data_IF_813858008841
#
_entry.id   IF_813858008841
#
_cell.length_a   1.000
_cell.length_b   1.000
_cell.length_c   1.000
_cell.angle_alpha   90.00
_cell.angle_beta   90.00
_cell.angle_gamma   90.00
#
_symmetry.space_group_name_H-M   'P 1'
#
loop_
_entity.id
_entity.type
_entity.pdbx_description
1 polymer ?
#
# COMPACT_ATOMS: atom_id res chain seq x y z
N UNK A 1 39.54 -11.10 -46.00
CA UNK A 1 40.74 -11.81 -45.19
C UNK A 1 40.65 -12.19 -44.00
N UNK A 2 39.30 -12.81 -43.40
CA UNK A 2 39.80 -13.40 -41.97
C UNK A 2 38.29 -14.78 -42.56
N UNK A 3 39.09 -15.79 -42.07
CA UNK A 3 38.44 -16.82 -42.00
C UNK A 3 38.10 -17.82 -40.71
N UNK A 4 36.65 -18.30 -40.83
CA UNK A 4 36.49 -19.25 -39.59
C UNK A 4 35.48 -19.91 -40.20
N UNK A 5 35.39 -21.11 -41.32
CA UNK A 5 35.97 -22.59 -40.78
C UNK A 5 34.95 -23.22 -39.87
N UNK A 6 34.91 -24.48 -40.01
CA UNK A 6 33.10 -24.75 -39.90
C UNK A 6 32.83 -26.37 -38.99
N UNK A 7 31.70 -26.64 -39.10
CA UNK A 7 31.01 -27.64 -38.43
C UNK A 7 30.22 -28.51 -39.25
N UNK A 8 30.78 -29.73 -39.89
CA UNK A 8 31.07 -30.54 -38.91
C UNK A 8 30.06 -31.68 -39.25
N UNK A 9 29.93 -32.81 -40.27
CA UNK A 9 29.07 -33.99 -40.12
C UNK A 9 29.08 -34.81 -39.09
N UNK A 10 28.37 -35.53 -38.94
CA UNK A 10 27.67 -37.31 -38.64
C UNK A 10 26.11 -37.53 -39.64
N UNK A 11 25.75 -38.15 -40.40
CA UNK A 11 25.82 -39.76 -40.19
C UNK A 11 25.31 -40.74 -39.28
N UNK A 12 24.13 -41.05 -39.95
CA UNK A 12 23.74 -42.44 -39.24
C UNK A 12 22.45 -42.64 -39.22
N UNK A 13 21.64 -43.25 -40.29
CA UNK A 13 20.64 -44.22 -40.62
C UNK A 13 20.34 -45.26 -39.05
N UNK A 14 19.12 -45.90 -39.30
CA UNK A 14 17.81 -45.92 -38.85
C UNK A 14 17.21 -47.01 -38.08
N UNK A 15 16.05 -47.92 -37.88
CA UNK A 15 15.96 -48.61 -37.13
C UNK A 15 15.77 -48.30 -35.51
N UNK A 16 14.02 -48.45 -35.47
CA UNK A 16 13.50 -49.82 -34.76
C UNK A 16 11.83 -49.19 -34.34
N UNK A 17 11.25 -49.99 -35.32
CA UNK A 17 10.44 -51.08 -34.66
C UNK A 17 9.15 -50.29 -33.57
N UNK A 18 8.04 -50.24 -34.03
CA UNK A 18 6.89 -51.11 -33.39
C UNK A 18 6.88 -51.07 -32.10
N UNK A 19 5.75 -49.95 -31.85
CA UNK A 19 5.16 -50.11 -30.74
C UNK A 19 4.06 -48.67 -30.17
N UNK A 20 2.76 -48.88 -31.03
CA UNK A 20 1.71 -48.15 -29.87
C UNK A 20 1.86 -48.66 -28.68
N UNK A 21 1.91 -47.66 -27.89
CA UNK A 21 0.98 -47.55 -26.82
C UNK A 21 0.72 -46.25 -26.33
N UNK A 22 -0.29 -46.34 -25.97
CA UNK A 22 -0.77 -45.69 -24.29
C UNK A 22 -1.03 -44.14 -24.42
N UNK A 23 -2.31 -44.06 -24.33
CA UNK A 23 -3.39 -43.05 -23.67
C UNK A 23 -3.00 -41.59 -23.68
N UNK A 24 -3.79 -40.71 -24.80
CA UNK A 24 -3.55 -39.23 -24.30
C UNK A 24 -4.80 -39.29 -23.92
N UNK A 25 -4.86 -39.18 -22.35
CA UNK A 25 -5.23 -38.42 -21.30
C UNK A 25 -4.75 -36.89 -21.17
N UNK A 26 -5.25 -36.17 -22.22
CA UNK A 26 -4.73 -34.77 -21.75
C UNK A 26 -5.24 -34.23 -20.72
N UNK A 27 -4.59 -34.04 -19.47
CA UNK A 27 -5.14 -33.00 -18.22
C UNK A 27 -4.85 -31.87 -19.24
N UNK A 28 -5.78 -31.01 -19.23
CA UNK A 28 -5.57 -29.59 -19.15
C UNK A 28 -6.03 -28.97 -17.86
N UNK A 29 -4.30 -29.04 -17.52
CA UNK A 29 -3.80 -27.99 -16.02
C UNK A 29 -4.77 -26.65 -16.08
N UNK A 30 -6.11 -25.98 -15.69
CA UNK A 30 -6.17 -24.79 -15.51
C UNK A 30 -5.67 -24.21 -14.73
N UNK A 31 -4.66 -23.55 -14.85
CA UNK A 31 -3.66 -22.32 -13.92
C UNK A 31 -4.95 -21.79 -13.22
N UNK A 32 -5.50 -21.57 -12.91
CA UNK A 32 -5.92 -20.44 -11.13
C UNK A 32 -5.19 -19.32 -10.78
N UNK A 33 -4.94 -18.57 -11.82
CA UNK A 33 -4.27 -17.44 -11.30
C UNK A 33 -5.13 -16.74 -10.39
N UNK A 34 -4.60 -16.63 -9.32
CA UNK A 34 -5.32 -15.64 -8.37
C UNK A 34 -5.49 -14.59 -8.50
N UNK A 35 -6.63 -13.50 -8.75
CA UNK A 35 -7.35 -11.84 -8.72
C UNK A 35 -6.84 -11.44 -7.67
N UNK A 36 -5.37 -10.93 -7.68
CA UNK A 36 -4.96 -10.30 -6.18
C UNK A 36 -5.94 -8.81 -6.74
N UNK A 37 -7.04 -8.57 -6.11
CA UNK A 37 -7.58 -7.37 -5.96
C UNK A 37 -6.51 -6.32 -5.44
N UNK A 38 -6.44 -5.33 -6.55
CA UNK A 38 -5.67 -4.05 -5.79
C UNK A 38 -6.35 -3.13 -5.25
N UNK A 39 -6.11 -3.54 -3.58
CA UNK A 39 -6.95 -2.35 -2.78
C UNK A 39 -6.87 -0.88 -3.04
N UNK A 40 -6.92 -0.10 -3.81
CA UNK A 40 -6.96 1.35 -3.75
C UNK A 40 -6.91 1.87 -2.44
N UNK A 41 -6.28 2.44 -1.98
CA UNK A 41 -5.69 3.41 -0.52
C UNK A 41 -7.37 3.84 -0.57
N UNK A 42 -8.25 3.48 0.77
CA UNK A 42 -9.10 4.25 1.02
C UNK A 42 -8.77 5.44 1.45
N UNK A 43 -9.40 6.35 0.85
CA UNK A 43 -9.02 8.02 1.36
C UNK A 43 -10.62 8.18 1.89
N UNK A 44 -10.91 7.99 2.80
CA UNK A 44 -12.20 8.77 3.71
C UNK A 44 -12.15 10.20 3.29
N UNK A 45 -13.48 10.94 3.02
CA UNK A 45 -13.36 12.46 3.32
C UNK A 45 -13.32 13.25 4.59
N UNK A 46 -13.43 12.18 5.88
CA UNK A 46 -12.81 12.47 6.88
C UNK A 46 -12.57 11.35 7.84
N UNK A 47 -11.34 11.11 8.55
CA UNK A 47 -10.56 10.09 9.12
C UNK A 47 -11.39 10.68 10.58
N UNK A 48 -11.88 9.26 11.23
CA UNK A 48 -12.00 9.12 12.88
C UNK A 48 -10.84 9.32 13.90
N UNK A 49 -10.66 10.18 14.92
CA UNK A 49 -10.09 10.19 15.41
C UNK A 49 -10.30 10.13 17.12
N UNK A 50 -11.37 10.25 17.14
CA UNK A 50 -11.90 10.27 18.27
C UNK A 50 -13.71 9.59 18.03
N UNK A 51 -14.01 8.55 18.48
CA UNK A 51 -15.56 7.97 17.91
C UNK A 51 -15.78 7.29 19.40
N UNK A 52 -16.61 8.29 20.50
CA UNK A 52 -16.88 7.34 21.64
C UNK A 52 -18.73 8.46 21.70
N UNK A 53 -19.38 9.00 21.51
CA UNK A 53 -20.40 9.31 21.10
C UNK A 53 -20.94 10.38 20.54
N UNK A 54 -22.24 10.43 20.53
CA UNK A 54 -22.55 11.56 19.32
C UNK A 54 -22.63 13.18 20.10
N UNK A 55 -21.76 13.26 21.10
CA UNK A 55 -21.62 14.51 21.80
C UNK A 55 -19.87 14.22 21.64
N UNK A 56 -19.07 13.22 21.83
CA UNK A 56 -17.51 13.47 21.86
C UNK A 56 -17.21 12.40 20.51
N UNK A 57 -16.97 13.06 19.27
CA UNK A 57 -16.57 12.17 18.61
C UNK A 57 -15.91 13.13 16.95
N UNK A 58 -14.46 13.26 16.68
CA UNK A 58 -13.68 13.82 16.62
C UNK A 58 -12.90 13.22 15.28
N UNK A 59 -12.96 14.43 13.73
CA UNK A 59 -12.88 13.82 13.32
C UNK A 59 -11.60 14.60 12.01
N UNK A 60 -10.48 14.30 11.63
CA UNK A 60 -9.93 15.30 10.62
C UNK A 60 -10.41 15.03 9.54
N UNK A 61 -10.53 16.33 8.97
CA UNK A 61 -11.45 16.67 7.58
C UNK A 61 -10.14 16.81 6.43
N UNK A 62 -9.28 16.61 6.82
CA UNK A 62 -8.01 16.80 5.60
C UNK A 62 -6.80 15.64 5.37
N UNK A 63 -6.16 15.52 4.15
CA UNK A 63 -5.63 14.22 3.61
C UNK A 63 -4.30 14.40 4.74
N UNK A 64 -3.91 15.17 4.90
CA UNK A 64 -2.61 15.10 5.86
C UNK A 64 -3.41 15.53 7.76
N UNK A 65 -2.76 14.86 8.55
CA UNK A 65 -3.51 15.04 9.95
C UNK A 65 -2.72 16.45 10.58
N UNK A 66 -2.04 17.18 9.98
CA UNK A 66 -1.35 18.76 10.26
C UNK A 66 -1.80 19.70 9.57
N UNK A 67 -3.08 19.41 8.67
CA UNK A 67 -3.36 20.77 7.76
C UNK A 67 -4.54 21.35 7.99
N UNK A 68 -5.33 20.64 8.79
CA UNK A 68 -6.63 20.95 9.06
C UNK A 68 -6.93 21.29 10.82
N UNK A 69 -7.91 22.00 11.23
CA UNK A 69 -8.43 21.83 12.27
C UNK A 69 -9.40 20.38 12.24
N UNK A 70 -9.03 20.12 13.73
CA UNK A 70 -10.12 18.57 13.76
C UNK A 70 -11.65 19.01 14.05
N UNK A 71 -12.39 18.29 13.94
CA UNK A 71 -13.96 18.61 13.84
C UNK A 71 -14.81 18.13 14.32
N UNK A 72 -15.86 18.26 15.09
CA UNK A 72 -16.75 17.63 15.64
C UNK A 72 -17.73 16.72 14.67
N UNK A 73 -18.31 15.75 14.98
CA UNK A 73 -19.14 14.95 13.73
C UNK A 73 -20.35 16.18 13.08
N UNK A 74 -20.77 16.99 13.84
CA UNK A 74 -21.45 18.01 13.35
C UNK A 74 -21.11 19.41 12.51
N UNK A 75 -19.55 19.07 12.40
CA UNK A 75 -19.00 19.71 12.02
C UNK A 75 -18.09 20.91 12.04
N UNK A 76 -18.78 21.38 13.24
CA UNK A 76 -18.67 22.56 14.57
C UNK A 76 -16.74 22.21 14.63
N UNK A 77 -15.89 23.01 14.92
CA UNK A 77 -14.42 23.32 15.13
C UNK A 77 -14.23 22.29 17.10
N UNK A 78 -13.24 21.26 16.64
CA UNK A 78 -13.29 20.80 18.06
C UNK A 78 -11.56 20.46 17.65
N UNK A 79 -10.62 21.72 18.15
CA UNK A 79 -9.43 21.25 17.74
C UNK A 79 -8.74 20.29 18.54
N UNK A 80 -7.86 19.55 18.12
CA UNK A 80 -7.13 18.57 18.97
C UNK A 80 -5.50 19.08 17.80
N UNK A 81 -4.45 19.36 19.24
CA UNK A 81 -2.86 19.93 18.32
C UNK A 81 -2.43 18.62 19.00
N UNK A 82 -1.32 18.26 18.10
CA UNK A 82 -0.42 16.94 18.49
C UNK A 82 0.80 17.69 18.03
N UNK A 83 1.66 18.22 18.83
CA UNK A 83 3.13 17.67 18.79
C UNK A 83 3.77 16.69 19.48
N UNK A 84 5.18 16.62 18.52
CA UNK A 84 6.32 15.72 18.97
C UNK A 84 7.84 16.67 19.00
N UNK A 85 8.31 16.35 20.34
CA UNK A 85 10.10 16.71 19.98
C UNK A 85 10.92 15.46 19.31
N UNK A 86 11.72 15.64 18.39
CA UNK A 86 12.72 14.84 17.72
C UNK A 86 13.71 15.84 18.08
N UNK A 87 14.81 15.39 18.94
CA UNK A 87 16.05 15.74 19.51
C UNK A 87 15.91 17.22 19.93
N UNK A 88 15.33 17.47 20.54
CA UNK A 88 14.64 18.77 21.38
C UNK A 88 13.88 19.55 20.27
N UNK A 89 14.16 19.52 18.87
CA UNK A 89 13.58 20.36 17.92
C UNK A 89 12.00 19.63 17.83
N UNK A 90 10.74 20.96 17.91
CA UNK A 90 9.27 20.38 17.93
C UNK A 90 8.71 20.54 16.40
N UNK A 91 7.91 19.56 16.34
CA UNK A 91 7.11 19.43 15.47
C UNK A 91 5.87 19.17 15.33
N UNK A 92 5.06 19.53 14.70
CA UNK A 92 3.93 19.09 14.77
C UNK A 92 3.11 18.14 13.74
N UNK A 93 2.65 17.15 14.51
CA UNK A 93 2.05 16.22 13.80
C UNK A 93 0.07 16.12 13.49
N UNK A 94 -0.16 16.79 14.49
CA UNK A 94 -2.00 16.95 14.17
C UNK A 94 -2.76 18.43 14.29
N UNK A 95 -3.09 18.89 13.82
CA UNK A 95 -4.27 20.05 13.66
C UNK A 95 -2.81 21.29 13.06
N UNK A 96 -3.73 22.40 12.89
CA UNK A 96 -3.44 23.43 11.87
C UNK A 96 -2.68 24.69 12.58
N UNK A 97 -2.41 24.39 13.80
CA UNK A 97 -1.54 25.89 14.93
C UNK A 97 -0.87 24.54 15.99
N UNK A 98 -0.01 25.43 16.73
CA UNK A 98 0.17 27.09 15.64
C UNK A 98 1.11 26.36 14.72
N UNK A 99 1.19 27.95 14.05
CA UNK A 99 1.60 27.84 11.94
C UNK A 99 3.01 28.07 12.44
N UNK A 100 4.04 28.23 13.29
CA UNK A 100 5.67 28.60 13.19
C UNK A 100 6.21 27.50 13.56
N UNK A 101 5.53 25.91 13.35
CA UNK A 101 6.08 24.90 13.82
C UNK A 101 6.10 24.11 12.43
N UNK A 102 7.40 23.54 12.22
CA UNK A 102 7.59 22.76 11.42
C UNK A 102 6.82 21.02 11.27
N UNK A 103 5.56 20.60 10.34
CA UNK A 103 4.92 20.00 10.27
C UNK A 103 6.25 18.64 10.12
N UNK A 104 5.98 17.71 10.66
CA UNK A 104 6.40 16.19 10.82
C UNK A 104 5.80 15.52 9.50
N UNK A 105 6.43 15.27 8.48
CA UNK A 105 6.05 14.71 7.06
C UNK A 105 5.04 13.39 7.31
N UNK A 106 3.77 13.31 7.33
CA UNK A 106 2.91 11.89 6.94
C UNK A 106 3.64 11.29 5.86
N UNK A 107 3.62 9.74 6.36
CA UNK A 107 3.95 9.22 5.11
C UNK A 107 2.77 7.74 4.68
N UNK A 108 2.37 7.38 5.35
CA UNK A 108 0.59 6.59 5.01
C UNK A 108 -0.36 7.00 6.60
N UNK A 109 -1.42 6.63 5.67
CA UNK A 109 -2.50 6.22 7.00
C UNK A 109 -3.27 4.78 6.87
N UNK A 110 -3.73 4.42 7.68
CA UNK A 110 -4.14 3.14 7.72
C UNK A 110 -5.71 3.04 8.42
N UNK A 111 -7.33 2.89 7.92
CA UNK A 111 -8.01 3.07 8.70
C UNK A 111 -8.59 1.89 8.54
N UNK A 112 -8.52 1.15 10.20
CA UNK A 112 -9.46 -0.10 10.35
C UNK A 112 -11.08 0.45 11.41
N UNK A 113 -11.69 -0.56 11.44
CA UNK A 113 -12.89 -0.41 12.25
C UNK A 113 -12.94 0.45 13.59
N UNK A 114 -11.85 -0.12 14.33
CA UNK A 114 -11.86 0.52 15.75
C UNK A 114 -10.48 1.33 15.62
N UNK A 115 -9.76 1.27 14.78
CA UNK A 115 -8.42 2.01 14.44
C UNK A 115 -8.16 2.92 13.61
N UNK A 116 -6.65 3.83 13.94
CA UNK A 116 -6.56 4.82 12.80
C UNK A 116 -5.30 4.86 12.88
N UNK A 117 -4.24 4.33 12.25
CA UNK A 117 -2.91 4.91 12.61
C UNK A 117 -1.98 5.51 11.36
N UNK A 118 -1.47 6.68 11.76
CA UNK A 118 -0.64 7.51 10.65
C UNK A 118 1.10 7.24 10.82
N UNK A 119 1.58 7.33 10.05
CA UNK A 119 3.21 6.88 10.18
C UNK A 119 3.68 8.40 9.93
N UNK A 120 4.86 8.39 10.52
CA UNK A 120 5.56 9.74 10.13
C UNK A 120 6.87 9.78 9.26
N UNK A 121 7.62 10.38 8.98
CA UNK A 121 9.24 10.42 8.69
C UNK A 121 9.50 10.54 9.92
N UNK A 122 11.23 10.08 10.17
CA UNK A 122 11.77 9.93 11.36
C UNK A 122 10.92 8.88 12.05
N UNK A 123 9.68 7.94 12.07
CA UNK A 123 9.23 7.29 12.52
C UNK A 123 8.58 5.80 11.65
#
# INVERSE_FOLDING_TARGET
MSAIRPAAKAKGTPCFFMNLPLSLAAAVAAAAMPIVAAADSLRPPAVPLVTHSPYFSIWSPADRLAEAPTRHWTGAEHRLTGLVRIDGQPYRVMGDKPENLRVLPQKSLEVLPLQTSYVFANG
#
